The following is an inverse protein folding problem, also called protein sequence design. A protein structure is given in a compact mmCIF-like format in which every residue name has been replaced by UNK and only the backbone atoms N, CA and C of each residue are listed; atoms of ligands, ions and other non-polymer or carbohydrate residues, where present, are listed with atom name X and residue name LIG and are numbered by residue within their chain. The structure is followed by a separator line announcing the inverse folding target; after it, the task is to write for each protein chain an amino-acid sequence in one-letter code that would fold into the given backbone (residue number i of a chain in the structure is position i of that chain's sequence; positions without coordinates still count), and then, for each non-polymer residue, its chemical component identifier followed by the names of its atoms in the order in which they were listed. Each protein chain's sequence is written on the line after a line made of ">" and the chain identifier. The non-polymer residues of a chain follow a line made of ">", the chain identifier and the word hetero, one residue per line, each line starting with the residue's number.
data_IF_072434091441
#
_entry.id   IF_072434091441
#
_cell.length_a   1.000
_cell.length_b   1.000
_cell.length_c   1.000
_cell.angle_alpha   90.00
_cell.angle_beta   90.00
_cell.angle_gamma   90.00
#
_symmetry.space_group_name_H-M   'P 1'
#
loop_
_entity.id
_entity.type
_entity.pdbx_description
1 polymer ?
#
# COMPACT_ATOMS: atom_id res chain seq x y z
N UNK A 1 53.96 4.87 36.90
CA UNK A 1 52.72 5.64 36.49
C UNK A 1 51.78 5.16 35.40
N UNK A 2 50.80 4.61 35.27
CA UNK A 2 49.65 4.01 36.46
C UNK A 2 48.97 5.66 36.60
N UNK A 3 48.03 5.49 36.39
CA UNK A 3 46.19 4.91 36.31
C UNK A 3 45.43 4.79 34.88
N UNK A 4 43.97 4.86 34.72
CA UNK A 4 43.48 3.34 34.66
C UNK A 4 42.35 3.08 33.51
N UNK A 5 41.64 1.97 32.70
CA UNK A 5 40.62 1.10 32.99
C UNK A 5 39.32 1.80 33.86
N UNK A 6 38.17 1.23 32.29
CA UNK A 6 37.56 0.02 32.60
C UNK A 6 36.25 0.61 33.56
N UNK A 7 34.79 0.61 33.16
CA UNK A 7 34.18 0.29 32.09
C UNK A 7 33.05 1.02 31.40
N UNK A 8 32.29 0.88 30.65
CA UNK A 8 31.88 -0.40 29.69
C UNK A 8 30.36 -0.91 29.16
N UNK A 9 29.56 -0.25 28.36
CA UNK A 9 28.38 -0.92 27.94
C UNK A 9 28.50 -1.17 26.85
N UNK A 10 27.33 -2.13 26.15
CA UNK A 10 27.62 -2.83 25.26
C UNK A 10 25.59 -2.29 24.25
N UNK A 11 25.43 -1.38 23.58
CA UNK A 11 24.24 -0.74 23.39
C UNK A 11 24.81 -1.28 21.44
N UNK A 12 23.34 -2.06 20.70
CA UNK A 12 23.58 -2.02 19.32
C UNK A 12 23.18 -1.07 18.29
N UNK A 13 24.21 -0.03 18.41
CA UNK A 13 24.77 0.81 17.55
C UNK A 13 25.04 0.56 16.05
N UNK A 14 25.16 -0.75 15.92
CA UNK A 14 25.99 -1.15 14.61
C UNK A 14 24.98 -1.23 13.58
N UNK A 15 23.76 -0.99 13.12
CA UNK A 15 23.40 -0.78 11.62
C UNK A 15 22.77 0.29 11.06
N UNK A 16 22.13 1.50 11.88
CA UNK A 16 21.63 2.77 10.96
C UNK A 16 22.45 3.86 10.43
N UNK A 17 24.04 3.44 10.65
CA UNK A 17 25.35 4.30 10.33
C UNK A 17 25.46 3.91 8.46
N UNK A 18 24.70 3.22 8.03
CA UNK A 18 24.94 2.49 7.01
C UNK A 18 23.81 3.31 5.79
N UNK A 19 23.03 3.33 6.23
CA UNK A 19 21.63 3.76 5.84
C UNK A 19 21.41 5.33 5.09
N UNK A 20 22.23 6.17 6.59
CA UNK A 20 22.38 7.76 6.58
C UNK A 20 23.83 7.98 5.80
N UNK A 21 24.48 7.46 5.42
CA UNK A 21 25.80 7.51 4.53
C UNK A 21 25.35 7.31 3.22
N UNK A 22 24.60 6.05 2.90
CA UNK A 22 24.01 5.97 1.33
C UNK A 22 23.46 7.02 0.94
N UNK A 23 22.44 7.21 1.58
CA UNK A 23 21.40 8.50 1.11
C UNK A 23 22.14 10.00 0.99
N UNK A 24 23.26 10.11 2.02
CA UNK A 24 24.17 11.06 1.66
C UNK A 24 25.42 11.50 0.46
N UNK A 25 25.40 9.88 -0.46
CA UNK A 25 25.90 10.52 -1.49
C UNK A 25 24.78 10.49 -2.57
N UNK A 26 23.58 9.94 -2.64
CA UNK A 26 22.52 9.68 -3.26
C UNK A 26 22.09 11.44 -3.50
N UNK A 27 22.10 12.58 -2.46
CA UNK A 27 21.92 13.85 -2.56
C UNK A 27 22.71 14.47 -3.05
N UNK A 28 23.96 14.30 -3.16
CA UNK A 28 25.26 14.85 -3.90
C UNK A 28 25.22 14.20 -5.13
N UNK A 29 24.34 13.78 -5.80
CA UNK A 29 24.89 13.07 -7.74
C UNK A 29 23.89 13.43 -8.52
N UNK A 30 23.20 15.25 -8.33
CA UNK A 30 22.17 15.83 -8.39
C UNK A 30 21.90 15.71 -10.30
N UNK A 31 20.82 15.01 -10.05
CA UNK A 31 20.04 14.95 -11.48
C UNK A 31 18.89 14.20 -11.48
N UNK A 32 17.76 15.30 -10.74
CA UNK A 32 16.29 14.91 -11.20
C UNK A 32 15.57 15.72 -12.21
N UNK A 33 15.50 15.58 -13.22
CA UNK A 33 15.00 15.85 -14.67
C UNK A 33 13.01 16.12 -13.89
N UNK A 34 12.74 16.28 -13.38
CA UNK A 34 11.10 16.74 -12.88
C UNK A 34 11.04 17.14 -14.49
N UNK A 35 10.28 16.26 -14.86
CA UNK A 35 8.83 16.82 -16.01
C UNK A 35 8.70 15.43 -16.80
N UNK A 36 7.68 14.87 -16.67
CA UNK A 36 6.48 14.28 -17.75
C UNK A 36 5.47 12.83 -17.53
N UNK A 37 4.51 13.41 -17.17
CA UNK A 37 3.32 12.23 -17.48
C UNK A 37 3.17 11.09 -16.98
N UNK A 38 2.02 11.12 -15.69
CA UNK A 38 1.25 9.78 -15.83
C UNK A 38 0.07 10.08 -16.24
N UNK A 39 -0.31 9.13 -16.96
CA UNK A 39 -2.23 9.72 -17.25
C UNK A 39 -2.88 9.03 -16.44
N UNK A 40 -3.94 9.95 -16.05
CA UNK A 40 -4.61 9.20 -15.02
C UNK A 40 -6.02 8.50 -15.77
N UNK A 41 -7.15 7.30 -15.20
CA UNK A 41 -7.81 6.44 -15.57
C UNK A 41 -8.57 6.79 -14.75
N UNK A 42 -9.99 7.52 -15.12
CA UNK A 42 -10.94 7.55 -14.15
C UNK A 42 -12.34 6.67 -14.50
N UNK A 43 -12.40 5.50 -13.85
CA UNK A 43 -13.44 4.74 -14.21
C UNK A 43 -14.51 5.28 -13.67
N UNK A 44 -15.53 5.47 -13.70
CA UNK A 44 -16.56 5.60 -12.89
C UNK A 44 -17.94 4.41 -13.37
N UNK A 45 -18.55 4.43 -11.88
CA UNK A 45 -19.81 3.62 -12.11
C UNK A 45 -19.80 2.06 -12.25
N UNK A 46 -19.43 1.87 -10.83
CA UNK A 46 -20.20 -0.01 -9.94
C UNK A 46 -20.14 0.58 -8.97
N UNK A 47 -21.36 1.66 -8.53
CA UNK A 47 -22.01 1.47 -6.97
C UNK A 47 -23.44 1.08 -6.75
N UNK A 48 -23.79 0.37 -6.99
CA UNK A 48 -25.05 -0.50 -6.90
C UNK A 48 -25.16 -1.01 -5.40
N UNK A 49 -26.13 -1.00 -4.39
CA UNK A 49 -25.84 -1.08 -2.70
C UNK A 49 -26.10 -2.62 -3.26
N UNK A 50 -25.35 -3.69 -2.54
CA UNK A 50 -25.58 -5.01 -2.09
C UNK A 50 -26.85 -5.23 -1.84
N UNK A 51 -27.70 -6.31 -2.88
CA UNK A 51 -28.68 -6.83 -1.44
C UNK A 51 -28.02 -8.16 -1.17
N UNK A 52 -28.18 -8.67 -0.16
CA UNK A 52 -27.77 -10.41 0.23
C UNK A 52 -28.57 -11.27 -0.32
N UNK A 53 -29.50 -11.14 -1.57
CA UNK A 53 -30.05 -12.06 -2.42
C UNK A 53 -29.26 -12.06 -3.35
N UNK A 54 -28.50 -11.05 -4.08
CA UNK A 54 -27.92 -10.92 -5.09
C UNK A 54 -26.25 -11.72 -5.33
N UNK A 55 -25.90 -11.71 -4.28
CA UNK A 55 -24.16 -12.03 -4.26
C UNK A 55 -24.07 -13.77 -3.60
N UNK A 56 -25.06 -14.38 -2.63
CA UNK A 56 -24.95 -14.97 -1.84
C UNK A 56 -26.11 -16.53 -2.30
N UNK A 57 -25.37 -17.28 -2.64
CA UNK A 57 -25.95 -18.44 -2.53
C UNK A 57 -25.23 -19.68 -1.19
N UNK A 58 -25.31 -18.81 -0.04
CA UNK A 58 -25.24 -19.32 1.39
C UNK A 58 -25.16 -20.71 1.66
N UNK A 59 -26.04 -21.17 1.15
CA UNK A 59 -26.31 -23.04 1.90
C UNK A 59 -26.82 -24.32 1.18
N UNK A 60 -25.32 -25.07 1.08
CA UNK A 60 -25.21 -26.47 0.50
C UNK A 60 -26.57 -26.65 -0.63
N UNK A 61 -26.68 -26.94 -1.91
CA UNK A 61 -26.80 -27.90 -2.60
C UNK A 61 -25.59 -28.38 -3.65
N UNK A 62 -25.08 -29.37 -3.93
CA UNK A 62 -24.56 -29.63 -5.45
C UNK A 62 -23.89 -28.54 -6.32
N UNK A 63 -22.87 -28.15 -6.20
CA UNK A 63 -21.78 -27.76 -6.99
C UNK A 63 -20.38 -28.88 -7.36
N UNK A 64 -20.03 -29.05 -8.28
CA UNK A 64 -19.08 -29.71 -8.56
C UNK A 64 -17.41 -28.88 -8.32
N UNK A 65 -16.69 -30.07 -7.90
CA UNK A 65 -15.29 -29.67 -7.64
C UNK A 65 -14.51 -29.09 -9.03
N UNK A 66 -15.27 -29.30 -10.11
CA UNK A 66 -14.47 -28.62 -11.36
C UNK A 66 -14.46 -27.46 -11.86
N UNK A 67 -15.07 -26.02 -10.77
CA UNK A 67 -15.26 -25.17 -11.00
C UNK A 67 -14.47 -24.21 -10.49
N UNK A 68 -13.37 -24.38 -9.59
CA UNK A 68 -12.26 -23.79 -8.74
C UNK A 68 -11.09 -24.02 -10.28
N UNK A 69 -11.03 -24.50 -10.78
CA UNK A 69 -9.96 -24.73 -11.92
C UNK A 69 -9.82 -23.55 -13.03
N UNK A 70 -10.83 -23.30 -13.21
CA UNK A 70 -11.40 -22.58 -14.58
C UNK A 70 -10.42 -20.84 -14.33
N UNK A 71 -10.76 -20.68 -12.86
CA UNK A 71 -10.18 -18.93 -12.65
C UNK A 71 -9.11 -19.14 -11.74
N UNK A 72 -8.29 -19.73 -12.56
CA UNK A 72 -6.60 -19.87 -11.82
C UNK A 72 -5.66 -20.06 -13.26
N UNK A 73 -6.10 -20.07 -14.37
CA UNK A 73 -5.60 -19.84 -15.92
C UNK A 73 -5.94 -19.03 -17.08
N UNK A 74 -6.58 -17.74 -16.26
CA UNK A 74 -7.05 -16.57 -17.35
C UNK A 74 -5.57 -15.67 -18.12
N UNK A 75 -4.95 -15.76 -18.81
CA UNK A 75 -4.11 -14.42 -19.06
C UNK A 75 -5.23 -13.55 -19.90
N UNK A 76 -4.43 -12.62 -19.39
CA UNK A 76 -5.54 -10.92 -20.31
C UNK A 76 -5.23 -10.40 -21.28
N UNK A 77 -6.14 -10.60 -22.51
CA UNK A 77 -6.28 -10.69 -23.64
C UNK A 77 -6.56 -9.12 -23.88
N UNK A 78 -5.43 -8.56 -24.00
CA UNK A 78 -5.51 -6.73 -24.54
C UNK A 78 -6.39 -6.58 -25.69
N UNK A 79 -7.26 -5.56 -25.41
CA UNK A 79 -7.73 -4.13 -27.11
C UNK A 79 -7.96 -3.39 -26.45
N UNK A 80 -7.54 -2.04 -26.21
CA UNK A 80 -7.87 -0.75 -26.69
C UNK A 80 -7.93 0.56 -27.75
N UNK A 81 -9.56 0.61 -28.22
CA UNK A 81 -8.90 1.70 -29.11
C UNK A 81 -9.02 3.06 -28.11
N UNK A 82 -8.07 3.88 -28.62
CA UNK A 82 -7.98 5.26 -28.88
C UNK A 82 -8.29 6.35 -29.21
N UNK A 83 -9.70 7.38 -28.14
CA UNK A 83 -10.21 8.31 -28.89
C UNK A 83 -9.64 9.28 -27.90
N UNK A 84 -9.12 10.53 -28.55
CA UNK A 84 -8.33 11.60 -28.25
C UNK A 84 -9.53 12.70 -27.15
N UNK A 85 -9.53 12.89 -26.38
CA UNK A 85 -10.29 13.72 -25.48
C UNK A 85 -9.59 15.02 -25.35
N UNK A 86 -10.11 16.17 -25.48
CA UNK A 86 -9.04 17.83 -25.77
C UNK A 86 -10.06 18.37 -24.23
N UNK A 87 -9.09 18.76 -23.48
CA UNK A 87 -9.90 19.32 -21.82
C UNK A 87 -8.52 20.87 -21.99
N UNK A 88 -10.05 21.69 -21.86
CA UNK A 88 -9.53 23.13 -21.60
C UNK A 88 -8.42 24.10 -19.99
N UNK A 89 -7.98 24.68 -21.37
CA UNK A 89 -6.62 25.61 -20.83
C UNK A 89 -6.94 26.41 -19.04
N UNK A 90 -6.66 26.08 -18.10
CA UNK A 90 -6.37 27.25 -17.19
C UNK A 90 -5.09 26.29 -16.29
N UNK A 91 -4.10 26.37 -17.20
CA UNK A 91 -2.67 25.80 -16.52
C UNK A 91 -2.23 26.90 -15.52
N UNK A 92 -2.12 26.91 -14.34
CA UNK A 92 -1.01 27.62 -13.31
C UNK A 92 0.06 27.91 -14.33
N UNK A 93 1.02 28.57 -14.07
CA UNK A 93 2.31 28.95 -14.35
C UNK A 93 3.45 28.02 -13.40
N UNK A 94 4.46 27.44 -13.75
CA UNK A 94 5.57 27.21 -13.26
C UNK A 94 5.99 28.04 -11.86
N UNK A 95 5.56 29.40 -12.28
CA UNK A 95 6.36 30.42 -11.01
C UNK A 95 4.97 30.63 -9.92
N UNK A 96 3.20 30.37 -10.62
CA UNK A 96 2.57 30.38 -9.39
C UNK A 96 2.62 29.28 -8.56
N UNK A 97 2.80 27.92 -9.10
CA UNK A 97 3.73 26.49 -8.49
C UNK A 97 4.39 27.32 -7.27
N UNK A 98 5.30 27.85 -7.74
CA UNK A 98 6.63 27.71 -6.95
C UNK A 98 5.91 28.88 -6.12
N UNK A 99 5.35 30.35 -6.20
CA UNK A 99 5.09 30.88 -5.00
C UNK A 99 3.97 30.39 -4.70
N UNK A 100 2.77 29.40 -4.41
CA UNK A 100 2.08 29.02 -4.05
C UNK A 100 2.89 27.62 -2.68
N UNK A 101 4.11 27.06 -3.22
CA UNK A 101 4.86 26.54 -2.44
C UNK A 101 5.62 27.15 -1.03
N UNK A 102 6.07 28.01 -1.62
CA UNK A 102 6.92 29.20 -0.94
C UNK A 102 5.65 29.54 0.23
N UNK A 103 4.44 29.80 -0.09
CA UNK A 103 3.64 30.21 0.81
C UNK A 103 2.91 29.38 1.75
N UNK A 104 2.68 27.99 1.62
CA UNK A 104 2.56 26.81 2.58
C UNK A 104 3.64 27.00 2.86
N UNK A 105 5.17 26.55 2.67
CA UNK A 105 6.27 26.57 3.46
C UNK A 105 6.50 27.74 4.52
N UNK A 106 6.19 28.70 4.11
CA UNK A 106 6.62 29.41 5.25
C UNK A 106 5.17 29.93 6.28
N UNK A 107 4.14 29.43 5.93
CA UNK A 107 2.69 29.25 6.77
C UNK A 107 3.07 28.04 7.82
N UNK A 108 3.80 27.09 7.59
CA UNK A 108 4.38 25.72 8.21
C UNK A 108 5.27 25.76 8.97
N UNK A 109 6.46 27.10 8.85
CA UNK A 109 7.45 27.10 9.25
C UNK A 109 7.73 26.05 10.05
N UNK A 110 7.08 26.74 11.71
CA UNK A 110 7.96 25.83 12.91
C UNK A 110 7.56 24.34 12.55
N UNK A 111 6.92 23.53 12.09
CA UNK A 111 6.62 22.49 11.84
C UNK A 111 7.98 22.19 11.04
N UNK A 112 7.98 23.01 9.91
CA UNK A 112 9.11 22.55 8.81
C UNK A 112 10.46 22.49 9.48
N UNK A 113 10.69 23.58 10.85
CA UNK A 113 12.03 23.14 11.46
C UNK A 113 11.79 22.30 12.74
N UNK A 114 10.87 21.59 12.93
CA UNK A 114 10.94 20.21 13.79
C UNK A 114 11.47 18.99 13.08
N UNK A 115 10.97 19.30 11.47
CA UNK A 115 11.50 17.81 10.60
C UNK A 115 12.71 17.23 10.49
N UNK A 116 13.18 16.09 10.33
CA UNK A 116 14.77 15.78 9.61
C UNK A 116 14.46 16.64 8.26
N UNK A 117 15.89 15.90 7.83
CA UNK A 117 16.08 16.31 6.00
C UNK A 117 15.57 15.90 4.85
N UNK A 118 15.09 14.45 5.91
CA UNK A 118 13.72 13.47 4.53
C UNK A 118 12.30 14.20 4.76
N UNK A 119 12.22 14.77 6.28
CA UNK A 119 10.82 15.14 6.43
C UNK A 119 10.64 16.49 5.49
N UNK A 120 11.75 17.08 5.84
CA UNK A 120 11.08 18.55 4.72
C UNK A 120 11.25 18.10 3.63
N UNK A 121 11.73 17.26 2.78
CA UNK A 121 11.66 17.28 1.35
C UNK A 121 10.84 16.61 0.85
N UNK A 122 10.27 15.58 1.86
CA UNK A 122 8.51 15.06 1.65
C UNK A 122 7.82 15.70 1.61
N UNK A 123 7.79 17.26 3.01
CA UNK A 123 6.76 17.84 2.78
C UNK A 123 7.04 18.90 2.18
N UNK A 124 8.21 19.73 1.42
CA UNK A 124 7.96 20.48 0.02
C UNK A 124 7.75 20.13 -1.03
N UNK A 125 8.21 18.64 -1.28
CA UNK A 125 7.30 17.73 -2.26
C UNK A 125 6.05 17.38 -2.31
N UNK A 126 5.78 17.39 -1.04
CA UNK A 126 3.85 17.38 -1.52
C UNK A 126 3.43 18.35 -1.42
N UNK A 127 3.81 19.54 -0.86
CA UNK A 127 2.96 20.46 -1.09
C UNK A 127 2.44 20.97 -2.56
N UNK A 128 4.13 20.62 -3.59
CA UNK A 128 3.56 21.02 -4.76
C UNK A 128 2.64 20.06 -5.35
N UNK A 129 2.89 18.76 -5.50
CA UNK A 129 1.91 17.54 -5.30
C UNK A 129 0.39 17.79 -4.82
N UNK A 130 0.19 18.85 -3.98
CA UNK A 130 -1.06 18.87 -3.64
C UNK A 130 -1.74 20.40 -4.79
N UNK A 131 -0.93 20.75 -5.07
CA UNK A 131 -1.17 22.11 -6.06
C UNK A 131 -1.55 21.41 -7.45
N UNK A 132 -0.94 20.72 -7.74
CA UNK A 132 -0.50 19.39 -8.66
C UNK A 132 -2.07 18.35 -8.75
N UNK A 133 -2.27 18.30 -7.77
CA UNK A 133 -3.59 17.59 -7.75
C UNK A 133 -4.99 18.68 -8.21
N UNK A 134 -5.13 19.94 -7.61
CA UNK A 134 -6.56 20.71 -7.68
C UNK A 134 -6.33 20.96 -9.48
N UNK A 135 -5.10 21.03 -10.07
CA UNK A 135 -4.82 21.50 -11.48
C UNK A 135 -4.81 20.52 -12.34
N UNK A 136 -3.97 19.35 -12.14
CA UNK A 136 -4.32 17.99 -13.13
C UNK A 136 -4.78 16.99 -12.37
N UNK A 137 -5.69 16.88 -11.27
CA UNK A 137 -6.55 15.62 -10.88
C UNK A 137 -5.26 14.31 -10.26
N UNK A 138 -4.39 14.75 -9.77
CA UNK A 138 -3.28 13.58 -9.83
C UNK A 138 -3.85 12.63 -8.52
N UNK A 139 -4.17 11.37 -8.93
CA UNK A 139 -4.92 10.44 -8.11
C UNK A 139 -3.93 10.06 -6.95
N UNK A 140 -2.24 10.71 -7.06
CA UNK A 140 -1.29 10.07 -5.77
C UNK A 140 -0.33 11.00 -6.06
N UNK A 141 -0.09 11.18 -4.77
CA UNK A 141 1.67 11.96 -4.62
C UNK A 141 2.71 11.30 -5.87
N UNK A 142 3.53 11.78 -5.83
CA UNK A 142 4.60 11.45 -7.04
C UNK A 142 4.98 10.19 -5.85
N UNK A 143 5.81 9.03 -6.56
CA UNK A 143 6.39 8.12 -6.22
C UNK A 143 8.00 8.69 -5.45
N UNK A 144 8.64 9.83 -5.34
CA UNK A 144 9.71 10.49 -5.51
C UNK A 144 9.69 11.16 -4.25
N UNK A 145 8.36 11.49 -4.43
CA UNK A 145 7.83 12.22 -3.18
C UNK A 145 7.52 11.43 -1.63
N UNK A 146 6.96 10.05 -1.99
CA UNK A 146 6.41 9.03 -0.77
C UNK A 146 7.83 8.79 -0.71
N UNK A 147 9.25 8.40 -1.62
CA UNK A 147 10.16 8.16 -1.10
C UNK A 147 10.74 8.81 0.03
N UNK A 148 10.80 10.08 -0.09
CA UNK A 148 11.52 11.06 0.99
C UNK A 148 10.54 10.71 2.71
N UNK A 149 9.45 10.17 2.28
CA UNK A 149 8.47 9.76 3.65
C UNK A 149 9.22 8.68 3.97
N UNK A 150 9.93 7.67 3.31
CA UNK A 150 10.12 6.54 3.91
C UNK A 150 10.95 6.44 4.90
N UNK A 151 12.18 7.96 4.06
CA UNK A 151 13.70 7.77 4.36
C UNK A 151 13.35 8.86 5.97
N UNK A 152 12.25 9.76 6.42
CA UNK A 152 12.13 10.29 7.58
C UNK A 152 11.73 9.60 8.93
N UNK A 153 12.38 10.14 10.05
CA UNK A 153 12.17 9.92 11.15
C UNK A 153 11.65 10.62 11.76
N UNK A 154 10.58 11.77 11.34
CA UNK A 154 9.30 12.60 11.93
C UNK A 154 8.25 11.79 11.40
N UNK A 155 8.49 10.39 11.12
CA UNK A 155 6.19 9.95 10.97
C UNK A 155 5.28 10.05 11.86
N UNK A 156 5.53 10.26 12.55
CA UNK A 156 4.35 10.83 13.74
C UNK A 156 4.07 12.05 13.74
N UNK A 157 4.75 13.07 13.49
CA UNK A 157 4.55 14.63 13.09
C UNK A 157 4.02 14.42 11.83
N UNK A 158 4.53 14.26 10.99
CA UNK A 158 4.09 14.17 9.57
C UNK A 158 3.01 13.63 9.44
N UNK A 159 2.51 12.75 9.99
CA UNK A 159 0.94 11.78 9.84
C UNK A 159 0.13 12.73 10.73
N UNK A 160 0.25 13.23 12.17
CA UNK A 160 -0.46 14.09 12.79
C UNK A 160 -0.63 15.40 11.97
N UNK A 161 0.27 16.36 11.10
CA UNK A 161 -0.21 17.13 10.39
C UNK A 161 -0.95 16.84 9.00
N UNK A 162 -0.70 16.02 8.47
CA UNK A 162 -1.53 15.60 7.33
C UNK A 162 -2.77 14.99 7.62
N UNK A 163 -3.10 14.28 8.92
CA UNK A 163 -4.81 13.91 9.17
C UNK A 163 -5.20 14.68 10.40
N UNK A 164 -4.33 15.79 11.35
CA UNK A 164 -4.78 16.61 12.20
C UNK A 164 -6.70 16.99 12.55
N UNK A 165 -6.95 16.92 13.32
CA UNK A 165 -8.64 16.94 13.67
C UNK A 165 -9.74 16.71 12.19
N UNK A 166 -8.81 15.29 11.14
CA UNK A 166 -9.72 14.88 10.05
C UNK A 166 -10.46 13.51 10.50
N UNK A 167 -11.80 13.68 11.10
CA UNK A 167 -12.42 12.56 11.17
C UNK A 167 -12.63 11.72 10.20
N UNK A 168 -12.80 12.39 8.77
CA UNK A 168 -13.43 12.00 7.83
C UNK A 168 -12.75 11.00 6.92
N UNK A 169 -10.54 10.88 6.88
CA UNK A 169 -10.03 10.28 6.47
C UNK A 169 -10.41 9.24 5.52
N UNK A 170 -10.43 9.02 4.08
CA UNK A 170 -10.89 8.03 3.28
C UNK A 170 -9.46 7.34 2.76
N UNK A 171 -9.62 6.64 1.33
CA UNK A 171 -8.39 5.52 1.36
C UNK A 171 -7.77 6.40 0.12
N UNK A 172 -8.56 6.91 -0.64
CA UNK A 172 -7.79 8.08 -1.70
C UNK A 172 -7.13 8.87 -0.95
N UNK A 173 -7.47 9.68 0.57
CA UNK A 173 -6.49 10.48 0.46
C UNK A 173 -5.44 9.75 1.39
N UNK A 174 -5.40 8.45 2.16
CA UNK A 174 -3.97 7.98 2.86
C UNK A 174 -3.08 7.40 1.95
N UNK A 175 -3.86 6.59 0.31
CA UNK A 175 -3.17 6.34 -0.66
C UNK A 175 -2.39 7.71 -1.55
N UNK A 176 -2.73 9.56 -1.48
CA UNK A 176 -2.54 10.18 -1.67
C UNK A 176 -1.30 10.31 -1.06
N UNK A 177 -1.11 10.47 -0.01
CA UNK A 177 -0.45 11.00 0.97
C UNK A 177 0.97 9.71 0.89
N UNK A 178 0.90 8.50 0.13
CA UNK A 178 1.58 7.42 0.58
C UNK A 178 1.66 6.77 1.81
N UNK A 179 0.90 6.45 2.74
CA UNK A 179 0.88 6.49 4.20
C UNK A 179 1.31 4.87 4.07
N UNK A 180 0.28 4.34 3.48
CA UNK A 180 0.74 2.41 3.62
C UNK A 180 2.16 2.28 3.08
N UNK A 181 2.62 3.11 2.35
CA UNK A 181 4.50 2.64 2.04
C UNK A 181 5.25 3.41 3.31
N UNK A 182 4.99 4.46 3.25
CA UNK A 182 6.16 4.93 5.32
C UNK A 182 6.07 4.73 5.71
N UNK A 183 4.61 4.99 6.05
CA UNK A 183 4.76 5.02 7.57
C UNK A 183 4.76 3.54 8.16
N UNK A 184 5.85 3.74 9.07
CA UNK A 184 6.01 2.07 9.98
C UNK A 184 5.41 1.78 11.12
N UNK A 185 4.99 2.69 11.97
CA UNK A 185 4.42 2.53 13.44
C UNK A 185 2.53 1.49 12.58
N UNK A 186 2.96 0.78 13.42
CA UNK A 186 1.83 -0.50 13.28
C UNK A 186 0.69 0.07 13.86
N UNK A 187 0.88 0.70 15.44
CA UNK A 187 -0.22 1.36 15.79
C UNK A 187 -0.91 2.22 15.36
N UNK A 188 -0.25 2.93 14.58
CA UNK A 188 -0.93 4.26 13.88
C UNK A 188 -2.01 3.37 12.85
N UNK A 189 -1.01 2.93 11.95
CA UNK A 189 -1.83 1.83 10.75
C UNK A 189 -3.26 1.51 11.01
N UNK A 190 -2.95 0.71 12.36
CA UNK A 190 -4.07 -0.17 12.71
C UNK A 190 -5.26 1.03 12.99
N UNK A 191 -5.06 1.99 13.76
CA UNK A 191 -5.67 3.37 13.97
C UNK A 191 -6.39 4.01 12.65
N UNK A 192 -5.45 4.25 11.64
CA UNK A 192 -5.88 4.58 10.07
C UNK A 192 -7.27 3.22 9.94
N UNK A 193 -6.89 2.13 9.93
CA UNK A 193 -7.74 0.88 9.58
C UNK A 193 -8.98 1.00 9.72
N UNK A 194 -9.25 1.43 11.22
CA UNK A 194 -10.33 1.23 12.48
C UNK A 194 -10.82 2.42 11.27
N UNK A 195 -10.17 3.36 11.58
CA UNK A 195 -11.01 4.82 10.95
C UNK A 195 -11.86 4.72 9.46
N UNK A 196 -10.84 4.26 8.78
CA UNK A 196 -11.32 3.56 6.98
C UNK A 196 -12.63 2.84 7.18
N UNK A 197 -12.38 1.49 7.87
CA UNK A 197 -13.22 0.87 7.87
C UNK A 197 -15.01 1.71 8.24
N UNK A 198 -14.69 2.64 9.82
CA UNK A 198 -15.70 3.40 10.04
C UNK A 198 -16.33 4.43 9.30
N UNK A 199 -15.19 4.88 8.68
CA UNK A 199 -15.96 5.69 7.46
C UNK A 199 -16.37 5.57 6.03
N UNK A 200 -16.21 4.09 6.33
CA UNK A 200 -16.68 3.44 4.58
C UNK A 200 -18.15 3.06 5.18
N UNK A 201 -18.58 2.30 6.06
CA UNK A 201 -19.45 1.90 6.77
C UNK A 201 -20.97 3.31 6.79
N UNK A 202 -19.94 4.35 7.73
CA UNK A 202 -20.96 5.41 7.86
C UNK A 202 -21.24 5.65 6.66
N UNK A 203 -20.43 6.27 5.57
CA UNK A 203 -21.12 7.07 4.06
C UNK A 203 -22.18 6.02 3.36
N UNK A 204 -21.67 4.83 3.19
CA UNK A 204 -22.93 3.84 2.55
C UNK A 204 -23.97 2.65 3.64
N UNK A 205 -23.98 3.48 5.05
CA UNK A 205 -24.35 2.17 5.62
C UNK A 205 -24.46 0.50 5.53
N UNK A 206 -23.28 -0.07 4.52
CA UNK A 206 -23.04 -1.10 3.76
C UNK A 206 -21.81 -1.95 4.73
N UNK A 207 -22.11 -2.83 5.31
CA UNK A 207 -21.28 -3.31 6.54
C UNK A 207 -20.17 -3.89 5.38
N UNK A 208 -20.36 -4.62 4.43
CA UNK A 208 -19.26 -5.24 2.98
C UNK A 208 -18.69 -4.68 3.00
N UNK A 209 -18.31 -3.04 2.58
CA UNK A 209 -17.07 -1.93 2.50
C UNK A 209 -16.51 -2.32 3.69
N UNK A 210 -16.63 -1.93 4.98
CA UNK A 210 -16.01 -2.39 6.30
C UNK A 210 -15.41 -3.42 6.36
N UNK A 211 -15.46 -4.65 5.62
CA UNK A 211 -15.14 -5.64 5.78
C UNK A 211 -13.25 -6.11 5.57
N UNK A 212 -13.32 -5.82 4.40
CA UNK A 212 -11.63 -5.58 4.23
C UNK A 212 -10.72 -5.13 5.56
N UNK A 213 -10.80 -3.92 6.08
CA UNK A 213 -10.21 -3.36 7.02
C UNK A 213 -10.47 -4.24 8.30
N UNK A 214 -11.75 -4.74 8.54
CA UNK A 214 -11.97 -5.10 9.84
C UNK A 214 -11.40 -6.22 9.66
N UNK A 215 -11.29 -7.11 8.87
CA UNK A 215 -10.67 -8.65 8.48
C UNK A 215 -9.29 -8.68 8.58
N UNK A 216 -8.35 -7.71 8.06
CA UNK A 216 -7.16 -7.91 8.14
C UNK A 216 -6.68 -6.99 9.52
N UNK A 217 -7.60 -6.66 10.21
CA UNK A 217 -7.61 -6.30 12.17
C UNK A 217 -8.07 -7.66 12.79
N UNK A 218 -8.50 -8.68 12.38
CA UNK A 218 -8.83 -9.75 13.27
C UNK A 218 -10.54 -9.91 13.79
N UNK A 219 -11.03 -8.59 13.33
CA UNK A 219 -12.05 -7.36 13.68
C UNK A 219 -13.62 -8.29 13.40
N UNK A 220 -13.22 -9.70 12.55
CA UNK A 220 -15.01 -10.73 12.31
C UNK A 220 -16.06 -10.05 13.36
N UNK A 221 -15.93 -10.28 14.36
CA UNK A 221 -17.31 -9.86 15.32
C UNK A 221 -17.68 -8.49 14.87
N UNK A 222 -16.77 -7.01 14.77
CA UNK A 222 -17.27 -6.05 14.50
C UNK A 222 -17.93 -6.51 13.47
N UNK A 223 -18.02 -7.05 12.27
CA UNK A 223 -19.26 -7.41 11.16
C UNK A 223 -20.44 -7.38 11.35
N UNK A 224 -20.34 -9.20 12.50
CA UNK A 224 -21.65 -9.55 13.19
C UNK A 224 -22.59 -8.37 13.79
N UNK A 225 -21.26 -7.43 14.28
CA UNK A 225 -22.48 -6.73 14.78
C UNK A 225 -22.52 -5.67 14.14
N UNK A 226 -22.22 -5.17 13.37
CA UNK A 226 -22.72 -4.01 11.60
C UNK A 226 -24.10 -4.74 10.55
N UNK A 227 -23.69 -6.40 10.64
CA UNK A 227 -24.82 -6.92 10.02
C UNK A 227 -26.60 -6.77 11.00
N UNK A 228 -26.26 -7.01 12.28
CA UNK A 228 -27.32 -7.26 13.35
C UNK A 228 -27.74 -5.52 12.98
N UNK A 229 -27.21 -4.38 13.04
CA UNK A 229 -27.09 -2.95 13.08
C UNK A 229 -28.13 -2.84 11.57
N UNK A 230 -27.65 -3.06 10.47
CA UNK A 230 -27.95 -3.07 9.06
C UNK A 230 -29.70 -4.17 8.87
N UNK A 231 -29.94 -5.11 10.20
CA UNK A 231 -30.90 -6.24 10.22
C UNK A 231 -30.68 -7.14 8.52
N UNK A 232 -29.77 -7.63 8.52
CA UNK A 232 -29.86 -8.17 7.52
C UNK A 232 -29.23 -9.58 8.02
N UNK A 233 -29.88 -10.44 8.66
CA UNK A 233 -29.58 -11.71 9.03
C UNK A 233 -29.28 -12.05 8.25
N UNK A 234 -29.08 -12.60 7.09
CA UNK A 234 -28.40 -13.58 6.23
C UNK A 234 -27.06 -13.67 6.17
N UNK A 235 -26.63 -12.34 6.21
CA UNK A 235 -24.96 -12.27 6.21
C UNK A 235 -24.81 -11.94 7.80
N UNK A 236 -24.88 -11.57 8.95
CA UNK A 236 -25.21 -12.06 10.30
C UNK A 236 -24.86 -13.70 10.60
N UNK A 237 -25.70 -14.62 9.84
CA UNK A 237 -25.23 -15.73 10.55
C UNK A 237 -24.48 -16.60 9.67
N UNK A 238 -23.82 -15.83 8.55
CA UNK A 238 -22.66 -16.05 7.67
C UNK A 238 -21.19 -16.10 8.59
N UNK A 239 -21.07 -14.55 9.00
CA UNK A 239 -20.15 -14.17 9.36
C UNK A 239 -19.90 -14.61 10.72
N UNK A 240 -21.06 -14.98 11.48
CA UNK A 240 -20.99 -15.97 13.02
C UNK A 240 -20.36 -16.99 12.67
N UNK A 241 -20.53 -17.84 11.75
CA UNK A 241 -19.82 -19.02 11.40
C UNK A 241 -18.19 -19.15 11.64
N UNK A 242 -18.02 -21.00 12.08
CA UNK A 242 -16.45 -20.71 12.33
C UNK A 242 -15.61 -21.10 10.86
N UNK A 243 -14.81 -20.14 10.45
CA UNK A 243 -14.27 -20.02 9.28
C UNK A 243 -12.89 -20.68 9.14
N UNK A 244 -12.45 -21.51 10.77
CA UNK A 244 -11.42 -22.39 10.47
C UNK A 244 -12.61 -23.91 9.84
N UNK A 245 -13.49 -24.04 10.15
CA UNK A 245 -13.85 -25.36 9.64
C UNK A 245 -14.08 -25.38 7.39
N UNK A 246 -13.49 -26.54 7.00
CA UNK A 246 -13.51 -26.39 5.79
C UNK A 246 -14.45 -26.04 4.72
N UNK A 247 -16.09 -26.03 5.44
CA UNK A 247 -16.82 -26.34 5.33
C UNK A 247 -17.15 -25.17 4.82
N UNK A 248 -16.92 -24.17 6.20
CA UNK A 248 -17.45 -22.55 5.93
C UNK A 248 -16.46 -21.73 5.49
N UNK A 249 -14.84 -22.21 5.26
CA UNK A 249 -14.11 -21.73 4.02
C UNK A 249 -14.14 -21.90 3.33
N UNK A 250 -14.65 -23.18 2.26
CA UNK A 250 -14.93 -22.71 0.93
C UNK A 250 -15.86 -22.19 0.43
N UNK A 251 -17.48 -22.22 1.04
CA UNK A 251 -18.30 -20.97 1.36
C UNK A 251 -17.67 -19.63 1.04
N UNK A 252 -16.82 -19.24 1.80
CA UNK A 252 -16.45 -18.34 1.67
C UNK A 252 -15.52 -17.75 0.72
N UNK A 253 -14.99 -18.86 0.16
CA UNK A 253 -13.83 -19.01 -1.18
C UNK A 253 -14.94 -18.69 -2.18
N UNK A 254 -16.02 -19.50 -2.44
CA UNK A 254 -16.83 -19.51 -4.09
C UNK A 254 -17.59 -18.32 -3.89
N UNK A 255 -17.62 -17.36 -2.48
CA UNK A 255 -17.90 -16.05 -2.49
C UNK A 255 -17.00 -14.96 -3.07
N UNK A 256 -15.93 -14.88 -2.64
CA UNK A 256 -14.53 -14.63 -3.05
C UNK A 256 -14.62 -14.57 -4.63
N UNK A 257 -14.95 -15.80 -5.38
CA UNK A 257 -14.72 -16.01 -6.61
C UNK A 257 -16.00 -15.54 -7.73
N UNK A 258 -17.19 -15.42 -6.76
CA UNK A 258 -18.38 -15.08 -7.59
C UNK A 258 -18.46 -13.26 -7.50
N UNK A 259 -17.60 -12.73 -6.30
CA UNK A 259 -17.37 -10.91 -6.32
C UNK A 259 -16.20 -10.57 -6.95
N UNK A 260 -15.31 -11.69 -7.77
CA UNK A 260 -14.35 -11.26 -8.49
C UNK A 260 -14.90 -10.89 -10.18
N UNK A 261 -16.07 -11.96 -10.11
CA UNK A 261 -16.99 -11.77 -11.20
C UNK A 261 -17.94 -10.61 -11.26
N UNK A 262 -18.10 -10.32 -10.28
CA UNK A 262 -19.11 -8.69 -10.44
C UNK A 262 -18.01 -7.59 -10.19
N UNK A 263 -17.00 -7.77 -10.71
CA UNK A 263 -15.67 -6.81 -10.27
C UNK A 263 -15.70 -6.16 -9.03
N UNK A 264 -16.18 -6.69 -7.97
CA UNK A 264 -16.41 -6.28 -6.62
C UNK A 264 -15.09 -6.29 -5.78
N UNK A 265 -13.58 -5.67 -6.14
CA UNK A 265 -12.11 -6.34 -5.86
C UNK A 265 -12.27 -6.40 -4.76
N UNK A 266 -12.57 -5.23 -3.56
CA UNK A 266 -12.29 -5.21 -2.49
C UNK A 266 -13.58 -6.06 -1.60
N UNK A 267 -14.47 -6.29 -1.62
CA UNK A 267 -15.28 -7.21 -1.37
C UNK A 267 -14.60 -8.78 -1.69
N UNK A 268 -13.94 -9.07 -2.83
CA UNK A 268 -14.06 -10.40 -2.98
C UNK A 268 -12.07 -10.58 -2.24
N UNK A 269 -11.92 -9.58 -1.68
CA UNK A 269 -10.24 -9.46 -0.94
C UNK A 269 -10.49 -9.40 0.32
N UNK A 270 -11.77 -9.22 0.66
CA UNK A 270 -12.29 -8.99 2.21
C UNK A 270 -12.97 -10.64 2.41
N UNK A 271 -13.39 -11.31 1.29
CA UNK A 271 -14.16 -12.49 1.48
C UNK A 271 -12.91 -13.68 1.21
N UNK A 272 -11.77 -13.65 0.65
CA UNK A 272 -10.39 -14.48 0.30
C UNK A 272 -9.66 -14.39 1.78
N UNK A 273 -9.66 -13.54 2.04
CA UNK A 273 -8.98 -13.05 4.00
C UNK A 273 -10.36 -13.97 4.56
N UNK A 274 -11.21 -14.13 4.62
CA UNK A 274 -12.71 -14.77 5.82
C UNK A 274 -11.99 -15.79 5.68
N UNK A 275 -11.80 -16.80 4.35
CA UNK A 275 -11.65 -18.14 3.87
C UNK A 275 -10.00 -18.51 4.62
N UNK A 276 -9.22 -17.58 4.85
CA UNK A 276 -7.68 -17.52 5.68
C UNK A 276 -6.76 -17.59 3.64
N UNK A 277 -7.59 -17.40 2.73
CA UNK A 277 -6.47 -17.65 1.45
C UNK A 277 -6.06 -16.01 1.37
N UNK A 278 -4.99 -15.52 2.09
CA UNK A 278 -4.27 -14.53 1.97
C UNK A 278 -3.47 -14.00 0.76
N UNK A 279 -3.16 -15.37 -0.31
CA UNK A 279 -2.68 -14.94 -1.29
C UNK A 279 -3.64 -14.42 -2.00
N UNK A 280 -4.89 -14.99 -2.23
CA UNK A 280 -5.89 -14.56 -2.97
C UNK A 280 -6.26 -13.01 -2.90
N UNK A 281 -6.11 -12.68 -1.82
CA UNK A 281 -6.47 -11.53 -1.33
C UNK A 281 -5.41 -10.69 -2.11
N UNK A 282 -4.29 -10.85 -1.63
CA UNK A 282 -3.21 -9.80 -1.99
C UNK A 282 -3.18 -9.78 -3.54
N UNK A 283 -3.17 -10.46 -4.00
CA UNK A 283 -3.38 -11.28 -5.68
C UNK A 283 -4.39 -9.85 -6.15
N UNK A 284 -5.95 -10.01 -5.40
CA UNK A 284 -6.96 -9.49 -6.17
C UNK A 284 -6.70 -8.16 -6.29
N UNK A 285 -5.89 -7.47 -4.93
CA UNK A 285 -6.12 -6.35 -4.79
C UNK A 285 -4.70 -5.91 -5.78
N UNK A 286 -3.77 -6.81 -5.90
CA UNK A 286 -2.55 -5.58 -6.85
C UNK A 286 -3.03 -5.98 -7.97
N UNK A 287 -4.11 -7.26 -8.71
CA UNK A 287 -4.04 -7.26 -10.19
C UNK A 287 -5.90 -6.85 -10.76
N UNK A 288 -6.19 -7.02 -10.11
CA UNK A 288 -7.74 -6.61 -10.16
C UNK A 288 -7.92 -5.22 -9.58
N UNK A 289 -7.85 -5.02 -8.56
CA UNK A 289 -8.31 -3.33 -8.06
C UNK A 289 -6.57 -1.91 -8.09
N UNK A 290 -5.98 -3.00 -8.47
CA UNK A 290 -4.57 -2.30 -9.10
C UNK A 290 -3.83 -1.00 -8.18
N UNK A 291 -4.13 -1.81 -6.67
CA UNK A 291 -3.41 -0.70 -5.80
C UNK A 291 -2.75 -1.55 -4.88
N UNK A 292 -1.00 -1.53 -5.23
CA UNK A 292 0.07 -1.51 -4.61
C UNK A 292 0.27 -1.06 -3.26
N UNK A 293 -0.68 -0.07 -3.03
CA UNK A 293 -0.09 0.78 -1.58
C UNK A 293 -1.12 0.22 -0.79
N UNK A 294 -2.93 -0.70 -1.17
CA UNK A 294 -3.05 -1.18 -0.14
C UNK A 294 -2.65 -2.73 0.08
N UNK A 295 -1.98 -3.13 -1.04
CA UNK A 295 -1.55 -4.28 -0.78
C UNK A 295 -0.15 -4.33 0.54
N UNK A 296 0.70 -3.27 -0.12
CA UNK A 296 1.58 -2.96 1.32
C UNK A 296 1.18 -2.96 2.24
N UNK A 297 -0.24 -2.42 2.57
CA UNK A 297 -0.71 -2.10 3.77
C UNK A 297 -1.39 -3.59 4.61
N UNK A 298 -1.92 -4.15 3.90
CA UNK A 298 -2.88 -5.62 4.30
C UNK A 298 -1.30 -6.34 4.26
N UNK A 299 -0.51 -6.14 3.87
CA UNK A 299 0.16 -7.39 4.19
C UNK A 299 1.50 -6.82 5.52
N UNK A 300 1.85 -5.53 5.78
CA UNK A 300 2.33 -4.87 7.04
C UNK A 300 1.16 -5.14 8.50
N UNK A 301 0.02 -5.42 7.95
CA UNK A 301 -1.11 -5.44 9.02
C UNK A 301 -1.49 -7.04 9.59
N UNK A 302 -1.37 -7.68 8.48
CA UNK A 302 -1.37 -9.55 8.69
C UNK A 302 -0.28 -9.57 9.53
N UNK A 303 1.13 -9.21 9.20
CA UNK A 303 2.12 -9.28 9.88
C UNK A 303 2.31 -9.02 11.15
N UNK A 304 1.78 -7.86 11.65
CA UNK A 304 1.39 -7.09 12.69
C UNK A 304 0.31 -7.57 13.82
N UNK A 305 -1.06 -7.55 12.89
CA UNK A 305 -1.97 -7.78 14.34
C UNK A 305 -2.88 -9.04 13.75
N UNK A 306 -2.82 -9.65 12.80
CA UNK A 306 -4.41 -10.76 12.07
C UNK A 306 -3.41 -12.08 12.82
N UNK A 307 -4.56 -13.14 13.27
CA UNK A 307 -4.08 -14.42 13.25
C UNK A 307 -3.91 -15.48 12.34
N UNK A 308 -3.73 -14.74 11.00
CA UNK A 308 -3.67 -15.50 9.80
C UNK A 308 -2.14 -15.59 9.63
N UNK A 309 -2.01 -16.73 8.70
CA UNK A 309 -0.36 -16.91 8.60
C UNK A 309 0.46 -15.63 8.01
N UNK A 310 1.81 -15.46 8.67
CA UNK A 310 2.37 -13.94 7.84
C UNK A 310 3.20 -14.26 6.64
N UNK A 311 3.05 -13.00 5.99
CA UNK A 311 3.50 -13.17 4.66
C UNK A 311 4.59 -12.81 4.75
N UNK A 312 5.74 -13.86 3.96
CA UNK A 312 6.64 -13.99 3.43
C UNK A 312 7.15 -12.44 2.66
N UNK A 313 7.75 -11.26 3.43
CA UNK A 313 7.92 -9.88 2.48
C UNK A 313 8.47 -10.19 1.49
N UNK A 314 9.81 -10.79 1.39
CA UNK A 314 10.72 -10.87 0.35
C UNK A 314 10.16 -11.62 -0.54
N UNK A 315 9.10 -12.71 -0.89
CA UNK A 315 8.34 -13.73 -1.97
C UNK A 315 7.36 -12.26 -2.32
N UNK A 316 6.86 -11.78 -1.28
CA UNK A 316 5.79 -10.02 -1.88
C UNK A 316 6.73 -9.54 -2.73
N UNK A 317 7.58 -9.28 -1.97
CA UNK A 317 8.44 -7.50 -3.05
C UNK A 317 8.94 -8.43 -4.24
N UNK A 318 9.22 -9.38 -4.49
CA UNK A 318 10.34 -10.15 -5.21
C UNK A 318 9.31 -10.33 -6.62
N UNK A 319 7.77 -10.77 -6.05
CA UNK A 319 6.70 -11.51 -6.70
C UNK A 319 5.33 -10.30 -7.29
N UNK A 320 5.46 -9.40 -6.70
CA UNK A 320 4.67 -8.40 -6.88
C UNK A 320 4.86 -6.97 -7.12
N UNK A 321 5.98 -6.65 -6.94
CA UNK A 321 6.68 -5.01 -7.02
C UNK A 321 8.14 -5.64 -8.14
N UNK A 322 8.68 -6.31 -8.06
CA UNK A 322 10.12 -5.89 -8.83
C UNK A 322 10.21 -7.18 -10.13
N UNK A 323 9.00 -7.61 -10.19
CA UNK A 323 8.84 -8.65 -10.94
C UNK A 323 9.78 -9.72 -11.33
N UNK A 324 10.46 -10.40 -10.13
CA UNK A 324 11.66 -10.85 -9.84
C UNK A 324 11.62 -12.41 -9.83
N UNK A 325 12.53 -13.44 -9.93
CA UNK A 325 11.98 -14.37 -9.10
C UNK A 325 13.18 -14.33 -7.82
N UNK A 326 12.03 -15.36 -6.34
CA UNK A 326 13.03 -14.86 -5.22
C UNK A 326 14.21 -15.74 -4.94
N UNK A 327 14.95 -16.42 -5.94
CA UNK A 327 16.01 -17.23 -5.89
C UNK A 327 17.17 -16.52 -6.79
N UNK A 328 16.82 -15.42 -7.67
CA UNK A 328 17.49 -14.52 -7.79
C UNK A 328 18.46 -13.03 -6.65
N UNK A 329 16.92 -12.83 -5.66
CA UNK A 329 17.25 -12.18 -4.16
C UNK A 329 18.13 -13.58 -3.54
N UNK A 330 17.99 -14.81 -3.45
CA UNK A 330 18.40 -15.08 -2.59
C UNK A 330 20.15 -15.54 -3.04
N UNK A 331 20.30 -15.95 -4.40
CA UNK A 331 21.89 -15.74 -5.00
C UNK A 331 22.18 -14.43 -4.43
N UNK A 332 21.84 -13.51 -5.24
CA UNK A 332 22.63 -11.93 -4.65
C UNK A 332 22.37 -11.85 -3.33
N UNK A 333 21.62 -12.36 -2.10
CA UNK A 333 22.22 -12.41 -0.45
C UNK A 333 23.30 -13.38 -0.30
N UNK A 334 23.67 -14.60 -0.89
CA UNK A 334 24.45 -15.14 -1.06
C UNK A 334 26.08 -14.86 -1.37
N UNK A 335 25.63 -14.25 -2.82
CA UNK A 335 27.20 -13.44 -3.22
C UNK A 335 27.44 -12.82 -2.67
N UNK A 336 26.62 -11.50 -2.14
CA UNK A 336 26.97 -10.39 -1.31
C UNK A 336 27.57 -10.26 -0.33
N UNK A 337 28.27 -11.42 0.36
CA UNK A 337 29.62 -11.34 0.98
C UNK A 337 31.17 -10.37 0.65
N UNK A 338 30.85 -9.88 -0.46
CA UNK A 338 31.50 -9.28 -1.01
C UNK A 338 31.34 -7.84 -2.16
N UNK A 339 30.87 -6.91 -1.76
CA UNK A 339 30.43 -5.69 -2.09
C UNK A 339 30.55 -5.38 -3.26
N UNK A 340 31.03 -6.24 -4.84
CA UNK A 340 32.41 -5.83 -5.70
C UNK A 340 31.78 -6.82 -7.17
N UNK A 341 30.72 -7.31 -7.02
CA UNK A 341 30.05 -8.19 -8.52
C UNK A 341 29.24 -7.61 -9.03
N UNK A 342 28.77 -6.58 -10.12
CA UNK A 342 27.92 -5.81 -10.59
C UNK A 342 27.60 -6.73 -11.82
N UNK A 343 26.57 -7.57 -12.16
CA UNK A 343 26.47 -8.21 -13.38
C UNK A 343 24.63 -7.70 -13.74
N UNK A 344 24.35 -8.26 -12.09
CA UNK A 344 22.70 -8.64 -12.13
C UNK A 344 21.95 -7.34 -11.65
N UNK A 345 22.53 -5.96 -11.59
CA UNK A 345 21.38 -5.14 -11.32
C UNK A 345 21.28 -4.51 -12.87
N UNK A 346 21.51 -4.50 -13.74
CA UNK A 346 20.84 -4.13 -15.12
C UNK A 346 19.78 -5.63 -15.37
N UNK A 347 20.01 -6.33 -14.84
CA UNK A 347 18.52 -7.29 -14.73
C UNK A 347 17.75 -6.51 -14.16
N UNK A 348 17.79 -6.05 -12.52
CA UNK A 348 17.09 -5.65 -12.26
C UNK A 348 16.09 -3.78 -12.85
N UNK A 349 17.16 -3.57 -13.87
CA UNK A 349 17.09 -1.99 -14.20
C UNK A 349 15.82 -2.02 -15.49
N UNK A 350 15.47 -4.06 -16.09
CA UNK A 350 14.96 -4.18 -16.92
C UNK A 350 13.36 -4.10 -16.52
N UNK A 351 13.19 -4.45 -15.25
CA UNK A 351 12.09 -4.87 -14.69
C UNK A 351 11.32 -3.99 -14.25
N UNK A 352 12.48 -2.44 -13.98
CA UNK A 352 12.14 -0.92 -13.04
C UNK A 352 11.26 -0.77 -13.83
N UNK A 353 9.77 -0.89 -13.38
CA UNK A 353 8.54 -0.14 -13.83
C UNK A 353 8.73 1.25 -12.89
N UNK A 354 8.94 1.53 -11.75
CA UNK A 354 9.38 2.45 -11.64
C UNK A 354 10.54 2.88 -10.25
N UNK A 355 11.52 3.41 -10.57
CA UNK A 355 12.74 2.95 -9.49
C UNK A 355 12.83 3.61 -8.02
N UNK A 356 11.72 4.20 -7.62
CA UNK A 356 11.46 5.12 -6.46
C UNK A 356 10.50 3.57 -5.64
N UNK A 357 9.52 2.84 -6.52
CA UNK A 357 8.67 1.97 -5.86
C UNK A 357 9.42 1.05 -5.43
N UNK A 358 9.96 0.32 -6.23
CA UNK A 358 11.44 -0.76 -6.27
C UNK A 358 12.18 -0.25 -5.45
N UNK A 359 12.60 1.06 -5.23
CA UNK A 359 13.68 1.23 -3.96
C UNK A 359 12.33 1.10 -2.06
N UNK A 360 12.04 1.37 -2.75
CA UNK A 360 10.71 1.52 -1.20
C UNK A 360 10.58 0.33 -0.72
N UNK A 361 10.23 -0.67 -2.01
CA UNK A 361 9.85 -2.20 -1.79
C UNK A 361 11.55 -3.06 -1.39
N UNK A 362 12.21 -2.25 -1.89
CA UNK A 362 13.37 -3.17 -1.21
C UNK A 362 13.90 -2.75 -0.25
N UNK A 363 13.80 -1.40 0.91
CA UNK A 363 13.76 -1.01 1.55
C UNK A 363 12.80 -1.92 2.51
N UNK A 364 11.86 -1.81 2.39
CA UNK A 364 11.12 -2.98 3.23
C UNK A 364 11.30 -4.27 3.33
N UNK A 365 12.20 -4.72 2.84
CA UNK A 365 13.38 -6.53 3.10
C UNK A 365 14.07 -5.99 3.07
N UNK A 366 14.73 -4.91 3.83
CA UNK A 366 16.16 -4.64 4.32
C UNK A 366 17.16 -4.43 3.59
N UNK A 367 16.66 -4.57 2.42
CA UNK A 367 18.11 -4.67 1.15
C UNK A 367 18.95 -2.94 0.59
N UNK A 368 19.00 -2.38 1.85
CA UNK A 368 19.04 -0.94 1.51
C UNK A 368 20.21 -1.04 0.41
N UNK A 369 21.09 -1.37 -0.08
CA UNK A 369 22.08 -1.47 -0.65
C UNK A 369 20.98 -1.35 -1.88
N UNK A 370 20.07 -2.67 -2.67
CA UNK A 370 19.27 -2.77 -4.07
C UNK A 370 18.72 -1.06 -3.95
N UNK A 371 18.22 -0.96 -2.49
CA UNK A 371 17.04 0.05 -2.69
C UNK A 371 17.98 1.45 -3.09
N UNK A 372 19.16 1.51 -2.51
CA UNK A 372 19.92 2.90 -3.18
C UNK A 372 20.75 2.35 -4.62
N UNK A 373 20.60 1.30 -5.10
CA UNK A 373 21.20 1.14 -6.75
C UNK A 373 20.15 1.36 -7.54
N UNK A 374 18.79 0.99 -7.48
CA UNK A 374 17.49 1.08 -8.53
C UNK A 374 17.34 2.54 -8.97
N UNK A 375 17.52 3.67 -7.81
CA UNK A 375 17.49 4.88 -8.38
C UNK A 375 18.48 5.69 -9.16
N UNK A 376 19.75 4.80 -9.54
CA UNK A 376 20.57 5.56 -9.64
C UNK A 376 20.49 4.93 -11.57
N UNK A 377 19.30 4.57 -11.73
CA UNK A 377 19.27 3.53 -13.40
C UNK A 377 18.23 4.49 -13.80
#
# INVERSE_FOLDING_TARGET
>A
MAFGKIDGEKSNEGKDLGASRYLFEISKSGNFSLFQSGRGICDKEVNAPIKSEDIFNYTNDDIDSHYLDSYTNAEPTRNYNIESVEHSSSCLSRDDIIDKTYSNLSTNKDMLESLDESGKKYFACLQNDLIVKDVCHLETAKTSTIFWGLHTNCEDEIFKYIFDNNQNMTWEEVKFYGIGFWLKSTTILKSICEKLAKNQFQAKHNPLDAALYYLILGKKNMLVYLFRTVKDKKLMDFFNQDFSADRFRVSALKNAYALLGMQRFEHAAAFFLLSGDVQGCIQTIITKAKDLQLAFLIVKMINAFSCMEPVNMENFVCRYVVEIPLTLLEEWKSSNKRYGCFNNVSILSKHCRDPFINSIAFWHIQEYFLAGQVIKI
#
